data_IF_052845887065
#
_entry.id   IF_052845887065
#
_cell.length_a   1.000
_cell.length_b   1.000
_cell.length_c   1.000
_cell.angle_alpha   90.00
_cell.angle_beta   90.00
_cell.angle_gamma   90.00
#
_symmetry.space_group_name_H-M   'P 1'
#
loop_
_entity.id
_entity.type
_entity.pdbx_description
1 polymer ?
#
# COMPACT_ATOMS: atom_id res chain seq x y z
N UNK A 1 -19.92 15.35 23.75
CA UNK A 1 -20.31 13.91 24.16
C UNK A 1 -20.70 13.76 26.10
N UNK A 2 -22.53 13.46 25.71
CA UNK A 2 -22.74 13.11 27.32
C UNK A 2 -22.42 12.01 27.90
N UNK A 3 -22.11 12.03 29.26
CA UNK A 3 -21.10 10.26 29.23
C UNK A 3 -22.39 9.52 29.78
N UNK A 4 -22.14 8.18 28.37
CA UNK A 4 -23.31 7.82 28.60
C UNK A 4 -23.25 6.61 29.80
N UNK A 5 -24.12 6.46 30.16
CA UNK A 5 -24.68 5.85 31.70
C UNK A 5 -23.53 4.78 31.96
N UNK A 6 -23.23 4.43 33.43
CA UNK A 6 -22.40 3.77 33.95
C UNK A 6 -22.97 2.11 33.54
N UNK A 7 -24.32 2.05 33.81
CA UNK A 7 -25.22 1.08 34.03
C UNK A 7 -25.65 0.55 32.53
N UNK A 8 -25.58 1.70 31.65
CA UNK A 8 -26.21 1.00 29.82
C UNK A 8 -24.59 0.72 29.20
N UNK A 9 -23.62 1.42 29.97
CA UNK A 9 -22.42 0.23 29.28
C UNK A 9 -21.88 -1.04 29.74
N UNK A 10 -22.48 -1.29 30.95
CA UNK A 10 -21.87 -2.77 31.42
C UNK A 10 -23.11 -3.45 30.75
N UNK A 11 -24.12 -3.26 30.65
CA UNK A 11 -25.40 -3.58 30.08
C UNK A 11 -24.89 -4.20 28.38
N UNK A 12 -24.33 -3.15 27.67
CA UNK A 12 -23.56 -3.31 26.06
C UNK A 12 -22.74 -4.18 26.23
N UNK A 13 -21.61 -4.25 27.50
CA UNK A 13 -20.61 -4.83 27.01
C UNK A 13 -20.86 -6.60 27.40
N UNK A 14 -21.91 -6.78 28.49
CA UNK A 14 -22.20 -8.24 28.81
C UNK A 14 -23.34 -8.68 27.65
N UNK A 15 -23.65 -7.87 26.95
CA UNK A 15 -24.64 -8.12 25.30
C UNK A 15 -23.01 -8.77 24.61
N UNK A 16 -22.71 -7.49 24.30
CA UNK A 16 -21.10 -7.56 22.90
C UNK A 16 -20.38 -9.29 23.86
N UNK A 17 -20.42 -9.65 24.80
CA UNK A 17 -19.73 -10.72 25.30
C UNK A 17 -20.86 -12.14 25.01
N UNK A 18 -21.65 -11.88 25.27
CA UNK A 18 -22.76 -13.00 24.54
C UNK A 18 -22.89 -13.67 23.25
N UNK A 19 -22.90 -12.33 22.80
CA UNK A 19 -22.92 -12.61 21.02
C UNK A 19 -21.71 -12.79 20.46
N UNK A 20 -20.55 -12.15 21.26
CA UNK A 20 -19.12 -12.83 20.42
C UNK A 20 -19.37 -13.86 20.70
N UNK A 21 -19.24 -14.53 22.35
CA UNK A 21 -19.34 -15.97 22.34
C UNK A 21 -20.20 -17.44 21.21
N UNK A 22 -21.11 -16.48 21.19
CA UNK A 22 -22.15 -17.10 20.55
C UNK A 22 -21.58 -17.61 18.95
N UNK A 23 -21.17 -16.08 18.45
CA UNK A 23 -20.71 -15.92 17.21
C UNK A 23 -18.95 -17.02 16.69
N UNK A 24 -18.43 -17.19 18.11
CA UNK A 24 -17.55 -17.73 18.07
C UNK A 24 -17.61 -19.80 18.11
N UNK A 25 -18.74 -19.59 18.41
CA UNK A 25 -19.06 -21.17 18.73
C UNK A 25 -19.70 -21.63 17.64
N UNK A 26 -20.21 -20.87 16.79
CA UNK A 26 -20.85 -21.44 15.29
C UNK A 26 -19.68 -20.83 14.30
N UNK A 27 -19.00 -20.06 14.06
CA UNK A 27 -17.71 -19.65 13.42
C UNK A 27 -16.78 -21.24 13.44
N UNK A 28 -16.29 -21.59 14.88
CA UNK A 28 -15.83 -23.25 14.77
C UNK A 28 -16.71 -24.09 14.74
N UNK A 29 -17.73 -24.25 14.54
CA UNK A 29 -18.65 -25.54 13.89
C UNK A 29 -18.85 -25.15 12.37
N UNK A 30 -19.04 -24.38 11.87
CA UNK A 30 -18.72 -24.16 10.45
C UNK A 30 -17.57 -24.52 9.34
N UNK A 31 -16.26 -24.28 10.97
CA UNK A 31 -15.24 -24.05 9.68
C UNK A 31 -13.75 -24.83 10.55
N UNK A 32 -14.17 -26.04 10.97
CA UNK A 32 -13.20 -26.65 11.52
C UNK A 32 -12.29 -27.44 10.72
N UNK A 33 -12.52 -27.45 9.55
CA UNK A 33 -11.33 -27.77 8.25
C UNK A 33 -10.59 -26.97 8.69
N UNK A 34 -10.81 -25.45 8.32
CA UNK A 34 -10.17 -24.31 8.32
C UNK A 34 -9.17 -23.85 9.91
N UNK A 35 -9.72 -24.47 10.54
CA UNK A 35 -8.81 -24.71 11.82
C UNK A 35 -7.85 -25.85 12.32
N UNK A 36 -7.94 -26.51 11.93
CA UNK A 36 -7.13 -27.89 11.45
C UNK A 36 -5.81 -27.76 10.71
N UNK A 37 -6.35 -26.77 9.04
CA UNK A 37 -5.21 -26.54 8.98
C UNK A 37 -4.71 -25.48 9.15
N UNK A 38 -4.98 -24.19 10.08
CA UNK A 38 -4.00 -23.21 10.48
C UNK A 38 -3.45 -24.24 11.64
N UNK A 39 -3.85 -25.07 12.40
CA UNK A 39 -3.07 -25.64 13.61
C UNK A 39 -2.01 -26.38 12.74
N UNK A 40 -1.76 -27.12 11.81
CA UNK A 40 -0.47 -27.37 11.16
C UNK A 40 0.17 -26.55 10.47
N UNK A 41 -0.88 -25.25 10.08
CA UNK A 41 0.15 -24.29 9.66
C UNK A 41 0.89 -23.61 10.66
N UNK A 42 0.87 -23.89 11.97
CA UNK A 42 1.38 -22.91 13.24
C UNK A 42 2.25 -23.91 13.29
N UNK A 43 2.83 -25.00 13.29
CA UNK A 43 3.93 -26.00 13.08
C UNK A 43 4.65 -25.44 12.34
N UNK A 44 4.92 -24.62 11.00
CA UNK A 44 6.03 -24.34 10.46
C UNK A 44 5.95 -23.11 10.12
N UNK A 45 4.82 -22.08 10.19
CA UNK A 45 4.44 -20.79 9.97
C UNK A 45 4.35 -19.97 11.33
N UNK A 46 5.28 -18.66 11.65
CA UNK A 46 4.51 -18.19 12.71
C UNK A 46 3.41 -17.77 12.39
N UNK A 47 2.72 -17.40 13.43
CA UNK A 47 0.84 -17.03 13.83
C UNK A 47 0.32 -18.46 12.70
N UNK A 48 0.78 -19.03 12.19
CA UNK A 48 -0.01 -20.48 11.23
C UNK A 48 -0.20 -19.45 9.47
N UNK A 49 0.59 -18.63 9.12
CA UNK A 49 0.01 -17.78 8.13
C UNK A 49 1.59 -17.04 7.52
N UNK A 50 1.34 -16.88 6.04
CA UNK A 50 2.34 -16.18 5.52
C UNK A 50 2.68 -14.75 5.78
N UNK A 51 1.89 -14.52 6.40
CA UNK A 51 2.15 -12.40 6.54
C UNK A 51 1.25 -12.25 7.94
N UNK A 52 1.14 -11.44 8.73
CA UNK A 52 0.64 -10.56 9.53
C UNK A 52 -0.39 -10.23 9.62
N UNK A 53 -0.48 -9.70 8.37
CA UNK A 53 -2.16 -9.34 7.89
C UNK A 53 -3.07 -10.28 7.94
N UNK A 54 -2.83 -11.26 7.66
CA UNK A 54 -3.34 -12.92 7.40
C UNK A 54 -3.71 -13.41 8.48
N UNK A 55 -3.35 -13.31 9.99
CA UNK A 55 -3.50 -13.83 11.51
C UNK A 55 -4.68 -12.98 11.89
N UNK A 56 -5.75 -13.62 11.95
CA UNK A 56 -7.09 -13.22 12.39
C UNK A 56 -7.38 -14.53 14.20
N UNK A 57 -7.88 -13.74 15.19
CA UNK A 57 -8.39 -14.64 16.34
C UNK A 57 -10.03 -15.25 15.84
N UNK A 58 -10.34 -16.24 16.50
CA UNK A 58 -9.57 -17.49 16.58
C UNK A 58 -8.30 -18.20 16.15
N UNK A 59 -8.67 -17.99 14.45
CA UNK A 59 -7.67 -18.58 13.68
C UNK A 59 -8.10 -18.14 12.27
N UNK A 60 -7.60 -17.58 11.44
CA UNK A 60 -8.50 -17.12 9.96
C UNK A 60 -9.02 -18.13 8.89
N UNK A 61 -9.71 -18.39 8.09
CA UNK A 61 -10.44 -18.83 7.18
C UNK A 61 -9.21 -19.42 6.50
N UNK A 62 -9.45 -20.21 5.88
CA UNK A 62 -8.81 -21.33 5.11
C UNK A 62 -9.30 -21.11 3.45
N UNK A 63 -9.06 -20.75 2.22
CA UNK A 63 -10.07 -20.26 1.61
C UNK A 63 -9.06 -20.94 0.63
N UNK A 64 -9.95 -21.88 -0.25
CA UNK A 64 -9.71 -22.96 -0.91
C UNK A 64 -9.94 -22.26 -2.64
N UNK A 65 -10.54 -21.76 -3.20
CA UNK A 65 -11.17 -21.31 -4.67
C UNK A 65 -11.95 -19.86 -4.39
N UNK A 66 -11.46 -18.86 -5.34
CA UNK A 66 -12.78 -17.76 -5.77
C UNK A 66 -12.84 -17.31 -7.35
N UNK A 67 -14.32 -16.54 -7.24
CA UNK A 67 -14.47 -16.42 -8.75
C UNK A 67 -15.65 -15.39 -8.72
N UNK A 68 -15.09 -14.20 -9.39
CA UNK A 68 -16.07 -13.39 -9.22
C UNK A 68 -15.69 -12.41 -8.05
N UNK A 69 -16.90 -12.30 -7.00
CA UNK A 69 -16.92 -11.61 -6.00
C UNK A 69 -17.05 -12.45 -4.65
N UNK A 70 -16.68 -13.70 -5.41
CA UNK A 70 -17.21 -15.14 -4.07
C UNK A 70 -15.83 -15.42 -4.03
N UNK A 71 -15.61 -16.16 -2.20
CA UNK A 71 -14.61 -16.89 -2.27
C UNK A 71 -15.22 -18.06 -1.31
N UNK A 72 -14.53 -19.20 -1.70
CA UNK A 72 -15.12 -20.68 -0.87
C UNK A 72 -13.84 -21.38 0.09
N UNK A 73 -13.91 -21.28 1.01
CA UNK A 73 -13.16 -22.11 1.81
C UNK A 73 -12.86 -23.52 1.97
N UNK A 74 -12.06 -24.07 3.23
CA UNK A 74 -11.82 -25.71 2.85
C UNK A 74 -12.89 -26.37 3.41
N UNK A 75 -13.93 -25.17 4.06
CA UNK A 75 -15.21 -25.95 4.78
C UNK A 75 -16.22 -26.07 4.10
N UNK A 76 -16.41 -25.46 2.92
CA UNK A 76 -16.87 -25.56 1.49
C UNK A 76 -18.25 -24.11 2.03
N UNK A 77 -17.95 -23.18 2.56
CA UNK A 77 -18.71 -22.58 2.69
C UNK A 77 -18.33 -20.97 1.96
N UNK A 78 -19.49 -20.19 0.97
CA UNK A 78 -19.27 -19.63 0.42
C UNK A 78 -19.63 -18.22 1.17
N UNK A 79 -18.70 -16.88 0.83
CA UNK A 79 -18.68 -15.38 1.28
C UNK A 79 -18.34 -14.77 -0.20
N UNK A 80 -19.04 -13.74 0.58
CA UNK A 80 -18.98 -12.37 -0.41
C UNK A 80 -17.52 -11.80 -0.11
N UNK A 81 -16.72 -11.49 -1.05
CA UNK A 81 -15.74 -10.89 -0.84
C UNK A 81 -15.32 -9.41 -0.72
N UNK A 82 -15.40 -8.72 0.45
CA UNK A 82 -15.36 -7.36 0.32
C UNK A 82 -14.29 -6.93 0.32
N UNK A 83 -13.18 -7.76 0.69
CA UNK A 83 -11.28 -6.94 1.27
C UNK A 83 -11.06 -7.51 -0.50
N UNK A 84 -11.31 -8.08 -0.60
CA UNK A 84 -10.88 -8.30 -2.43
C UNK A 84 -9.26 -8.28 -2.77
N UNK A 85 -8.59 -8.64 -2.09
CA UNK A 85 -6.96 -8.60 -1.67
C UNK A 85 -6.43 -7.24 -1.41
N UNK A 86 -7.12 -6.58 -0.44
CA UNK A 86 -6.78 -4.96 -0.04
C UNK A 86 -6.78 -4.36 -1.50
N UNK A 87 -8.01 -4.23 -2.09
CA UNK A 87 -8.14 -3.74 -3.40
C UNK A 87 -7.45 -4.47 -4.79
N UNK A 88 -6.58 -4.99 -4.62
CA UNK A 88 -5.82 -6.01 -5.55
C UNK A 88 -6.68 -6.47 -6.57
N UNK A 89 -7.61 -7.30 -6.63
CA UNK A 89 -8.47 -7.60 -7.41
C UNK A 89 -9.86 -6.81 -7.77
N UNK A 90 -9.56 -5.62 -7.82
CA UNK A 90 -10.81 -4.66 -8.26
C UNK A 90 -11.57 -5.34 -9.14
N UNK A 91 -10.76 -6.08 -10.27
CA UNK A 91 -11.60 -6.59 -10.97
C UNK A 91 -12.54 -7.69 -10.82
N UNK A 92 -12.07 -8.30 -9.75
CA UNK A 92 -13.20 -9.85 -9.32
C UNK A 92 -11.96 -10.53 -9.51
N UNK A 93 -12.42 -11.96 -8.99
CA UNK A 93 -10.77 -12.98 -8.76
C UNK A 93 -11.14 -13.53 -10.03
N UNK A 94 -10.44 -13.88 -11.11
CA UNK A 94 -10.65 -14.88 -12.23
C UNK A 94 -11.05 -14.06 -13.10
N UNK A 95 -10.81 -12.37 -13.34
CA UNK A 95 -11.48 -11.90 -14.17
C UNK A 95 -11.21 -12.52 -15.82
N UNK A 96 -12.24 -12.72 -16.71
CA UNK A 96 -12.09 -13.88 -17.76
C UNK A 96 -10.81 -13.23 -18.92
N UNK A 97 -10.72 -11.74 -18.82
CA UNK A 97 -9.74 -11.01 -19.53
C UNK A 97 -8.04 -11.29 -19.37
N UNK A 98 -7.84 -11.03 -17.82
CA UNK A 98 -6.40 -11.12 -17.20
C UNK A 98 -6.31 -12.38 -17.34
N UNK A 99 -7.40 -13.23 -17.03
CA UNK A 99 -7.58 -14.78 -17.47
C UNK A 99 -6.49 -15.08 -18.97
N UNK A 100 -7.60 -15.19 -19.58
CA UNK A 100 -6.93 -15.72 -20.76
C UNK A 100 -5.29 -14.82 -20.86
N UNK A 101 -5.34 -13.48 -20.78
CA UNK A 101 -3.57 -12.90 -21.20
C UNK A 101 -3.19 -13.92 -20.37
N UNK A 102 -3.18 -14.37 -19.30
CA UNK A 102 -2.14 -14.83 -18.75
C UNK A 102 -1.96 -16.98 -19.20
N UNK A 103 -3.46 -17.56 -19.14
CA UNK A 103 -2.80 -18.35 -20.02
C UNK A 103 -2.11 -18.58 -20.75
N UNK A 104 -2.61 -17.78 -21.92
CA UNK A 104 -2.01 -17.29 -23.36
C UNK A 104 -0.08 -17.10 -22.59
N UNK A 105 -0.08 -16.32 -21.86
CA UNK A 105 2.01 -16.26 -21.23
C UNK A 105 2.04 -17.18 -20.83
N UNK A 106 1.39 -17.98 -20.21
CA UNK A 106 1.99 -19.69 -19.47
C UNK A 106 2.61 -20.35 -20.47
N UNK A 107 1.69 -20.33 -22.05
CA UNK A 107 2.66 -20.80 -22.80
C UNK A 107 3.90 -20.29 -23.81
N UNK A 108 4.37 -19.28 -23.17
CA UNK A 108 5.14 -18.95 -23.73
C UNK A 108 6.50 -18.78 -22.74
N UNK A 109 6.11 -18.29 -21.47
CA UNK A 109 7.16 -19.03 -20.51
C UNK A 109 6.82 -17.55 -19.63
N UNK A 110 7.15 -17.29 -18.48
CA UNK A 110 7.01 -16.66 -17.28
C UNK A 110 8.34 -15.84 -16.86
N UNK A 111 9.45 -16.40 -17.25
CA UNK A 111 10.37 -15.51 -16.65
C UNK A 111 11.63 -15.25 -17.70
N UNK A 112 11.98 -14.67 -18.19
CA UNK A 112 12.89 -14.48 -19.00
C UNK A 112 14.38 -13.90 -18.40
N UNK A 113 14.45 -12.84 -17.34
CA UNK A 113 15.34 -11.91 -17.01
C UNK A 113 15.78 -10.81 -18.34
N UNK A 114 15.64 -10.81 -19.21
CA UNK A 114 15.54 -9.86 -20.38
C UNK A 114 14.22 -9.35 -20.86
N UNK A 115 14.51 -8.42 -21.03
CA UNK A 115 13.26 -6.88 -21.34
C UNK A 115 12.30 -8.25 -22.61
N UNK A 116 10.61 -7.58 -22.19
CA UNK A 116 9.56 -8.45 -23.33
C UNK A 116 9.21 -6.87 -23.91
N UNK A 117 8.78 -6.85 -24.68
CA UNK A 117 7.82 -6.11 -25.74
C UNK A 117 6.62 -5.19 -24.58
N UNK A 118 5.43 -6.24 -24.12
CA UNK A 118 4.56 -5.82 -23.29
C UNK A 118 5.40 -5.52 -22.05
N UNK A 119 6.62 -5.03 -21.65
CA UNK A 119 6.95 -4.19 -20.33
C UNK A 119 7.31 -2.70 -21.14
N UNK A 120 7.27 -2.33 -22.61
CA UNK A 120 6.98 -0.86 -23.46
C UNK A 120 5.58 -0.49 -23.11
N UNK A 121 4.91 -1.57 -23.26
CA UNK A 121 2.92 -1.59 -23.76
C UNK A 121 2.75 -0.72 -22.46
N UNK A 122 3.14 -1.88 -21.33
CA UNK A 122 2.28 -1.07 -19.99
C UNK A 122 3.00 -0.05 -19.27
N UNK A 123 4.49 0.40 -19.57
CA UNK A 123 5.06 1.58 -19.33
C UNK A 123 4.17 3.16 -20.25
N UNK A 124 4.29 2.83 -21.72
CA UNK A 124 3.26 3.66 -22.31
C UNK A 124 1.95 3.69 -21.59
N UNK A 125 1.25 2.80 -21.31
CA UNK A 125 -0.25 3.02 -20.88
C UNK A 125 -0.05 3.81 -19.80
N UNK A 126 1.08 3.51 -18.81
CA UNK A 126 0.56 4.43 -17.59
C UNK A 126 1.16 5.74 -17.78
N UNK A 127 2.62 5.96 -18.65
CA UNK A 127 2.46 7.43 -19.02
C UNK A 127 1.09 7.87 -19.67
N UNK A 128 0.32 7.83 -20.50
CA UNK A 128 -0.63 8.29 -20.99
C UNK A 128 -1.89 8.21 -19.80
N UNK A 129 -1.89 7.41 -18.83
CA UNK A 129 -2.29 7.84 -17.53
C UNK A 129 -2.29 8.78 -16.63
N UNK A 130 -0.75 8.79 -16.59
CA UNK A 130 -0.33 9.76 -15.16
C UNK A 130 -0.12 11.16 -15.69
N UNK A 131 0.21 11.38 -17.15
CA UNK A 131 1.33 12.14 -17.75
C UNK A 131 2.86 12.19 -17.04
N UNK A 132 3.28 11.54 -16.89
CA UNK A 132 4.55 11.04 -16.54
C UNK A 132 5.11 10.33 -17.14
N UNK A 133 5.99 10.48 -17.73
CA UNK A 133 6.62 9.89 -18.78
C UNK A 133 7.69 8.65 -18.72
N UNK A 134 8.42 8.08 -17.73
CA UNK A 134 9.45 7.29 -17.45
C UNK A 134 8.66 6.87 -16.00
N UNK A 135 8.80 5.06 -16.53
CA UNK A 135 8.13 3.93 -15.39
C UNK A 135 9.53 2.89 -15.47
N UNK A 136 9.54 2.50 -14.41
CA UNK A 136 10.09 0.98 -13.86
C UNK A 136 9.26 -0.32 -13.18
N UNK A 137 9.40 -1.07 -13.22
CA UNK A 137 8.71 -1.77 -12.51
C UNK A 137 9.34 -3.13 -11.11
N UNK A 138 8.73 -3.24 -10.18
CA UNK A 138 8.88 -3.56 -9.32
C UNK A 138 7.90 -5.12 -8.77
N UNK A 139 7.69 -5.85 -7.99
CA UNK A 139 6.99 -6.59 -6.97
C UNK A 139 5.99 -6.53 -6.40
N UNK A 140 6.28 -5.31 -5.58
CA UNK A 140 5.12 -4.88 -4.73
C UNK A 140 5.06 -3.43 -4.24
N UNK A 141 3.86 -2.71 -3.86
CA UNK A 141 4.72 -2.05 -3.59
C UNK A 141 5.37 -0.94 -2.53
N UNK A 142 5.70 -2.05 -1.64
CA UNK A 142 7.26 -2.04 -1.14
C UNK A 142 8.19 -1.59 -1.92
N UNK A 143 8.29 -2.09 -2.67
CA UNK A 143 9.22 -2.17 -3.57
C UNK A 143 9.20 -1.14 -4.25
N UNK A 144 7.98 -0.40 -4.80
CA UNK A 144 7.41 1.04 -5.78
C UNK A 144 8.03 2.31 -4.59
N UNK A 145 7.79 2.12 -3.53
CA UNK A 145 7.69 3.13 -2.44
C UNK A 145 9.16 3.52 -1.85
N UNK A 146 9.78 2.41 -1.42
CA UNK A 146 11.52 2.49 -1.49
C UNK A 146 12.22 2.90 -2.46
N UNK A 147 12.02 2.40 -3.74
CA UNK A 147 12.82 3.10 -5.31
C UNK A 147 12.42 4.11 -5.03
N UNK A 148 11.16 4.64 -5.50
CA UNK A 148 10.85 6.21 -5.32
C UNK A 148 11.49 7.36 -4.12
N UNK A 149 11.47 6.62 -2.84
CA UNK A 149 11.92 7.39 -1.94
C UNK A 149 14.01 7.58 -1.94
N UNK A 150 14.50 6.37 -2.81
CA UNK A 150 15.89 6.08 -3.36
C UNK A 150 15.81 7.33 -4.53
N UNK A 151 15.41 7.44 -5.41
CA UNK A 151 15.21 8.49 -6.41
C UNK A 151 15.26 9.72 -6.10
N UNK A 152 14.11 9.98 -5.16
CA UNK A 152 14.42 11.50 -4.44
C UNK A 152 15.25 11.92 -3.43
N UNK A 153 15.54 11.44 -2.72
CA UNK A 153 17.28 11.30 -1.90
C UNK A 153 18.32 11.43 -3.01
N UNK A 154 18.46 10.96 -4.14
CA UNK A 154 19.43 10.96 -5.10
C UNK A 154 19.25 12.38 -5.54
N UNK A 155 18.34 12.51 -5.90
CA UNK A 155 17.67 13.87 -6.73
C UNK A 155 18.08 15.14 -5.93
N UNK A 156 17.65 15.39 -4.45
CA UNK A 156 18.32 16.22 -3.63
C UNK A 156 19.34 16.60 -2.90
N UNK A 157 19.83 15.18 -2.95
CA UNK A 157 21.53 15.38 -2.06
C UNK A 157 20.38 15.57 -0.59
N UNK A 158 19.64 15.05 0.03
CA UNK A 158 18.87 14.94 1.23
C UNK A 158 18.67 13.87 1.51
N UNK A 159 18.56 13.29 3.09
CA UNK A 159 18.53 12.22 3.86
C UNK A 159 17.40 11.94 4.00
N UNK A 160 16.45 12.81 5.14
CA UNK A 160 15.27 12.49 5.63
C UNK A 160 13.99 12.84 4.63
N UNK A 161 13.30 12.24 5.43
CA UNK A 161 11.70 12.04 5.13
C UNK A 161 10.61 12.36 5.51
N UNK A 162 9.37 13.13 4.82
CA UNK A 162 8.29 13.04 5.46
C UNK A 162 7.14 12.33 5.00
N UNK A 163 6.35 11.58 5.80
CA UNK A 163 4.76 10.90 6.02
C UNK A 163 4.17 11.29 6.67
N UNK A 164 2.61 11.14 6.37
CA UNK A 164 1.21 10.95 7.55
C UNK A 164 1.45 10.19 8.33
N UNK A 165 1.15 10.48 9.68
CA UNK A 165 0.66 9.76 10.50
C UNK A 165 -0.25 8.76 10.29
N UNK A 166 -0.37 7.71 10.34
CA UNK A 166 -1.43 6.78 10.28
C UNK A 166 -1.22 5.96 8.38
N UNK A 167 -0.52 6.69 7.69
CA UNK A 167 -0.13 6.29 6.05
C UNK A 167 0.43 5.02 6.32
N UNK A 168 0.24 4.17 4.91
CA UNK A 168 1.16 2.97 5.30
C UNK A 168 1.79 2.90 3.82
N UNK A 169 2.74 3.03 3.53
CA UNK A 169 3.90 2.97 2.39
C UNK A 169 4.19 1.61 2.11
N UNK A 170 4.18 0.44 2.49
CA UNK A 170 4.90 -0.98 2.30
C UNK A 170 5.47 -1.20 3.82
N UNK A 171 6.66 -1.88 3.74
CA UNK A 171 6.93 -2.62 5.32
C UNK A 171 8.67 -2.60 5.09
N UNK A 172 9.29 -1.77 4.07
CA UNK A 172 10.36 -1.27 4.50
C UNK A 172 10.90 0.02 5.39
N UNK A 173 11.84 -0.26 6.03
CA UNK A 173 12.29 0.72 7.74
C UNK A 173 11.42 2.22 7.91
N UNK A 174 12.25 2.94 6.63
CA UNK A 174 11.86 4.14 6.21
C UNK A 174 10.05 4.67 6.68
N UNK A 175 9.55 3.92 6.51
CA UNK A 175 7.61 4.24 6.42
C UNK A 175 6.98 3.29 7.28
N UNK A 176 7.90 1.97 8.01
CA UNK A 176 6.79 1.16 9.03
C UNK A 176 7.43 2.41 10.51
N UNK A 177 6.75 3.87 10.15
CA UNK A 177 7.06 4.97 11.28
C UNK A 177 5.71 5.33 11.35
N UNK A 178 4.88 5.51 12.74
CA UNK A 178 3.62 5.81 13.20
C UNK A 178 2.57 5.47 12.03
N UNK A 179 2.65 4.27 11.74
CA UNK A 179 1.62 3.61 11.26
C UNK A 179 0.12 3.15 11.55
N UNK A 180 0.02 2.96 13.27
CA UNK A 180 -1.00 3.24 13.86
C UNK A 180 -0.65 2.74 15.42
N UNK A 181 0.39 4.03 16.47
CA UNK A 181 0.75 4.00 17.42
C UNK A 181 -0.38 4.50 18.35
N UNK A 182 -0.28 4.04 19.34
CA UNK A 182 -0.92 4.27 20.34
C UNK A 182 -1.42 5.71 20.91
N UNK A 183 -2.46 6.12 21.38
CA UNK A 183 -2.44 7.52 21.14
C UNK A 183 -2.04 8.24 23.22
N UNK A 184 -1.88 7.22 23.01
CA UNK A 184 -0.57 7.46 24.72
C UNK A 184 1.11 7.49 24.45
N UNK A 185 1.45 7.23 23.04
CA UNK A 185 2.85 7.47 22.26
C UNK A 185 2.79 8.26 21.27
N UNK A 186 1.68 8.39 20.67
CA UNK A 186 1.84 9.12 19.49
C UNK A 186 2.17 10.70 19.19
N UNK A 187 1.75 11.38 20.63
CA UNK A 187 2.24 12.59 20.86
C UNK A 187 1.06 13.66 20.52
N UNK A 188 1.63 15.00 20.27
CA UNK A 188 0.40 16.04 20.20
C UNK A 188 0.05 15.86 18.64
N UNK A 189 -1.38 16.25 18.59
CA UNK A 189 -2.06 15.74 17.51
C UNK A 189 -1.73 16.79 15.68
N UNK A 190 -1.04 17.87 16.68
CA UNK A 190 -0.14 18.79 15.24
C UNK A 190 1.20 18.31 14.89
N UNK A 191 1.59 17.86 15.81
CA UNK A 191 3.27 17.34 16.16
C UNK A 191 3.67 15.84 16.24
N UNK A 192 2.86 14.89 15.57
CA UNK A 192 3.03 13.72 15.62
C UNK A 192 4.45 13.53 16.03
N UNK A 193 4.61 11.89 17.32
CA UNK A 193 5.99 11.44 17.12
C UNK A 193 6.37 10.36 16.01
N UNK A 194 7.24 10.35 15.80
CA UNK A 194 7.87 8.95 14.77
C UNK A 194 8.63 7.93 15.91
N UNK A 195 7.40 6.99 15.88
CA UNK A 195 6.94 5.97 16.35
C UNK A 195 7.73 4.39 15.51
N UNK A 196 8.26 3.64 15.64
CA UNK A 196 8.79 2.58 14.95
C UNK A 196 7.28 1.54 15.23
N UNK A 197 7.06 0.81 13.89
CA UNK A 197 5.67 0.21 14.06
C UNK A 197 6.65 -1.05 14.69
N UNK A 198 7.65 -1.59 14.53
CA UNK A 198 8.15 -2.85 15.11
C UNK A 198 9.75 -2.81 15.49
N UNK A 199 9.85 -3.91 16.36
CA UNK A 199 11.48 -4.02 16.52
C UNK A 199 12.15 -4.29 15.55
N UNK A 200 13.37 -4.08 15.88
CA UNK A 200 14.62 -4.13 14.40
C UNK A 200 14.70 -3.45 13.80
N UNK A 201 13.85 -2.21 13.82
CA UNK A 201 13.78 -0.79 13.21
C UNK A 201 15.42 0.34 13.71
N UNK A 202 16.35 0.36 12.92
CA UNK A 202 17.28 1.58 13.66
C UNK A 202 17.03 2.50 13.99
N UNK A 203 17.22 3.25 15.48
CA UNK A 203 16.96 4.70 15.48
C UNK A 203 17.48 5.73 14.74
N UNK A 204 18.48 5.43 13.55
CA UNK A 204 18.69 5.75 12.55
C UNK A 204 17.60 6.25 11.88
N UNK A 205 17.00 5.33 11.20
CA UNK A 205 15.78 5.13 10.02
C UNK A 205 14.70 5.95 10.91
N UNK A 206 14.40 6.27 11.88
CA UNK A 206 13.38 6.64 13.47
C UNK A 206 13.69 8.28 13.18
N UNK A 207 15.20 8.64 13.07
CA UNK A 207 15.07 9.99 13.13
C UNK A 207 15.40 10.68 11.87
N UNK A 208 15.60 9.88 10.80
CA UNK A 208 15.47 10.35 9.24
C UNK A 208 14.18 10.55 8.85
N UNK A 209 13.24 9.80 9.21
CA UNK A 209 11.53 10.03 9.31
C UNK A 209 10.67 10.90 9.98
N UNK A 210 10.51 11.64 9.38
CA UNK A 210 9.85 12.46 10.17
C UNK A 210 7.91 12.58 9.81
N UNK A 211 7.55 12.94 11.35
CA UNK A 211 5.74 12.27 10.60
C UNK A 211 5.11 13.88 10.86
N UNK A 212 3.80 14.23 10.04
CA UNK A 212 2.68 15.31 10.49
C UNK A 212 1.91 14.17 10.26
N UNK A 213 0.67 15.53 10.61
CA UNK A 213 -0.60 14.82 10.62
C UNK A 213 -1.25 15.39 9.09
N UNK A 214 -1.92 14.35 8.36
CA UNK A 214 -2.73 14.69 7.44
C UNK A 214 -3.61 16.20 7.62
N UNK A 215 -4.27 16.39 6.06
CA UNK A 215 -4.88 17.86 5.84
C UNK A 215 -4.51 19.21 6.97
N UNK A 216 -3.02 18.96 6.97
CA UNK A 216 -2.20 20.00 7.69
C UNK A 216 -1.15 20.70 6.78
N UNK A 217 -1.13 20.87 5.63
CA UNK A 217 0.07 22.28 5.18
C UNK A 217 0.99 22.90 5.99
N UNK A 218 0.48 23.44 7.23
CA UNK A 218 1.48 24.46 7.68
C UNK A 218 2.10 23.52 8.36
N UNK A 219 2.07 21.63 9.22
CA UNK A 219 2.70 21.29 9.74
C UNK A 219 3.76 20.92 8.72
N UNK A 220 3.51 20.26 6.97
CA UNK A 220 4.61 20.13 5.95
C UNK A 220 5.38 21.63 6.22
N UNK A 221 4.85 22.79 5.77
CA UNK A 221 5.90 23.17 5.91
C UNK A 221 6.62 23.79 6.84
N UNK A 222 6.18 23.71 7.99
CA UNK A 222 7.24 23.68 9.23
C UNK A 222 8.65 22.49 8.91
N UNK A 223 8.22 21.47 8.53
CA UNK A 223 8.93 21.04 8.33
C UNK A 223 9.74 20.89 7.50
N UNK A 224 9.70 21.35 6.33
CA UNK A 224 10.12 21.72 5.17
C UNK A 224 11.36 22.86 4.77
N UNK A 225 11.03 23.94 5.93
CA UNK A 225 11.94 25.33 5.93
C UNK A 225 13.27 24.62 6.70
N UNK A 226 13.74 23.66 7.29
CA UNK A 226 15.04 22.58 7.58
C UNK A 226 15.72 22.82 5.83
N UNK A 227 14.92 22.55 5.46
CA UNK A 227 16.06 22.18 3.80
C UNK A 227 16.82 20.55 3.86
N UNK A 228 16.25 20.23 4.73
CA UNK A 228 16.90 18.85 4.78
C UNK A 228 16.29 17.47 4.61
N UNK A 229 14.72 17.61 4.14
CA UNK A 229 13.72 16.46 3.30
C UNK A 229 13.94 16.67 1.99
N UNK A 230 14.16 15.69 1.97
CA UNK A 230 14.38 14.72 0.30
C UNK A 230 12.91 14.37 -0.46
N UNK A 231 12.23 14.14 0.54
CA UNK A 231 10.53 13.87 -0.33
C UNK A 231 9.38 14.25 0.61
N UNK A 232 8.06 13.88 0.75
CA UNK A 232 7.04 13.91 1.10
C UNK A 232 6.59 12.86 0.16
N UNK A 233 6.14 11.62 0.91
CA UNK A 233 5.35 10.58 0.05
C UNK A 233 3.95 10.98 1.34
N UNK A 234 3.45 10.35 0.55
CA UNK A 234 1.86 10.48 1.01
C UNK A 234 0.80 9.73 0.33
N UNK A 235 0.02 9.14 0.58
CA UNK A 235 -1.00 8.36 -0.09
C UNK A 235 -2.53 9.45 -0.37
N UNK A 236 -2.95 10.05 -1.49
CA UNK A 236 -3.74 11.14 -2.21
C UNK A 236 -4.76 11.30 -1.24
N UNK A 237 -5.60 9.39 -1.20
CA UNK A 237 -6.97 9.36 0.05
C UNK A 237 -5.87 8.89 0.42
N UNK A 238 -6.29 8.43 2.61
CA UNK A 238 -5.59 7.77 3.07
C UNK A 238 -6.48 6.33 3.38
N UNK A 239 -6.39 5.11 2.76
CA UNK A 239 -7.50 4.17 2.73
C UNK A 239 -6.75 3.44 4.05
N UNK A 240 -5.57 3.34 4.55
CA UNK A 240 -5.19 2.52 5.77
C UNK A 240 -5.78 2.46 6.67
N UNK A 241 -6.28 3.85 7.36
CA UNK A 241 -7.11 4.00 8.32
C UNK A 241 -8.50 4.51 8.44
N UNK A 242 -9.24 4.06 7.33
CA UNK A 242 -10.08 4.16 6.79
C UNK A 242 -10.22 5.15 5.65
N UNK A 243 -11.37 5.65 5.19
CA UNK A 243 -11.05 6.70 3.92
C UNK A 243 -11.45 7.78 4.48
N UNK A 244 -10.18 8.50 4.33
CA UNK A 244 -10.19 9.88 4.73
C UNK A 244 -9.73 10.35 3.31
N UNK A 245 -10.49 11.34 2.91
CA UNK A 245 -10.32 12.34 1.94
C UNK A 245 -9.17 13.44 2.49
N UNK A 246 -8.41 13.81 1.21
CA UNK A 246 -8.32 15.31 1.56
C UNK A 246 -9.13 16.49 1.61
N UNK A 247 -8.46 17.22 2.35
CA UNK A 247 -9.79 18.69 1.98
C UNK A 247 -9.85 19.18 0.99
N UNK A 248 -9.98 20.23 0.89
CA UNK A 248 -10.09 21.14 -0.12
C UNK A 248 -9.19 21.68 -0.57
N UNK A 249 -8.26 21.61 -1.56
CA UNK A 249 -7.22 22.31 -2.00
C UNK A 249 -6.09 21.78 -0.93
N UNK A 250 -6.46 21.02 -0.28
CA UNK A 250 -4.96 20.35 0.32
C UNK A 250 -3.84 19.89 -0.21
N UNK A 251 -3.91 19.18 -1.35
CA UNK A 251 -2.93 18.40 -2.48
C UNK A 251 -2.15 19.40 -3.07
N UNK A 252 -3.16 20.58 -3.50
CA UNK A 252 -2.38 21.28 -4.12
C UNK A 252 -1.87 22.37 -3.64
N UNK A 253 -2.15 22.95 -2.06
CA UNK A 253 -1.17 23.25 -1.46
C UNK A 253 0.34 22.28 -1.12
N UNK A 254 0.19 21.48 -1.36
CA UNK A 254 1.16 20.23 -0.83
C UNK A 254 1.84 20.33 -2.16
N UNK A 255 1.77 20.16 -3.34
CA UNK A 255 2.54 20.48 -4.30
C UNK A 255 3.28 21.63 -4.23
N UNK A 256 2.71 23.30 -4.06
CA UNK A 256 2.81 24.36 -4.15
C UNK A 256 4.18 24.75 -2.89
N UNK A 257 4.00 24.03 -1.67
CA UNK A 257 4.67 24.23 -0.44
C UNK A 257 6.48 23.28 -0.81
N UNK A 258 6.08 21.93 -1.40
CA UNK A 258 7.02 20.78 -1.92
C UNK A 258 7.65 21.11 -2.76
N UNK A 259 7.06 22.26 -3.88
CA UNK A 259 7.97 22.75 -5.06
C UNK A 259 8.62 23.82 -4.29
N UNK A 260 8.36 24.95 -3.64
CA UNK A 260 8.76 25.98 -2.98
C UNK A 260 9.76 25.27 -2.42
N UNK A 261 10.18 24.74 -1.37
CA UNK A 261 11.29 23.82 -0.55
C UNK A 261 12.37 23.20 -1.54
N UNK A 262 12.10 22.54 -2.88
CA UNK A 262 13.08 21.88 -3.75
C UNK A 262 12.79 20.35 -2.83
N UNK A 263 11.75 20.21 -2.58
CA UNK A 263 11.59 18.68 -1.53
C UNK A 263 10.46 17.87 -2.83
N UNK A 264 11.10 16.47 -3.12
CA UNK A 264 9.83 15.80 -3.82
C UNK A 264 8.70 15.46 -3.59
N UNK A 265 7.48 15.56 -4.00
CA UNK A 265 6.38 14.75 -3.94
C UNK A 265 6.00 13.78 -4.50
N UNK A 266 5.69 12.37 -3.64
CA UNK A 266 5.83 11.41 -3.60
C UNK A 266 4.39 10.76 -3.52
N UNK A 267 3.33 10.51 -4.63
CA UNK A 267 2.44 10.03 -4.48
C UNK A 267 2.33 8.91 -4.07
N UNK A 268 1.62 7.91 -3.25
CA UNK A 268 1.36 6.88 -2.87
C UNK A 268 0.03 6.28 -3.38
N UNK A 269 0.28 5.82 -4.85
CA UNK A 269 -0.95 5.39 -5.43
C UNK A 269 -1.11 4.03 -5.36
N UNK A 270 -0.64 3.23 -4.80
CA UNK A 270 -0.64 1.53 -4.47
C UNK A 270 -2.03 0.92 -4.61
N UNK A 271 -2.56 2.22 -3.44
CA UNK A 271 -4.90 1.68 -3.77
C UNK A 271 -5.13 2.29 -4.82
N UNK A 272 -5.14 3.60 -4.92
CA UNK A 272 -6.18 4.69 -5.72
C UNK A 272 -5.70 4.44 -7.30
N UNK A 273 -4.43 3.98 -7.22
CA UNK A 273 -4.07 4.20 -8.37
C UNK A 273 -4.55 3.83 -10.08
N UNK A 274 -5.45 2.88 -9.62
CA UNK A 274 -6.43 2.04 -10.54
C UNK A 274 -8.27 2.27 -10.63
N UNK A 275 -7.83 2.33 -9.11
CA UNK A 275 -9.03 2.46 -8.29
C UNK A 275 -9.67 3.73 -8.08
N UNK A 276 -9.12 4.79 -8.11
CA UNK A 276 -9.78 6.18 -8.00
C UNK A 276 -10.16 6.92 -9.46
N UNK A 277 -9.49 6.25 -10.60
CA UNK A 277 -10.16 7.06 -11.98
C UNK A 277 -9.41 6.38 -13.03
N UNK A 278 -9.36 7.03 -14.20
CA UNK A 278 -8.15 6.72 -15.39
C UNK A 278 -7.00 7.36 -15.19
N UNK A 279 -6.25 8.56 -14.48
CA UNK A 279 -5.12 8.60 -14.01
C UNK A 279 -4.95 9.00 -12.54
N UNK A 280 -5.71 8.02 -11.89
CA UNK A 280 -5.68 7.62 -10.58
C UNK A 280 -6.17 8.92 -9.52
N UNK A 281 -5.71 9.08 -8.57
CA UNK A 281 -5.75 10.45 -7.13
C UNK A 281 -5.42 11.67 -8.38
N UNK A 282 -4.15 11.20 -8.73
CA UNK A 282 -3.45 12.31 -9.66
C UNK A 282 -4.70 12.68 -10.81
N UNK A 283 -5.28 11.85 -11.44
CA UNK A 283 -6.18 12.31 -11.99
C UNK A 283 -7.54 13.10 -11.70
N UNK A 284 -7.77 12.63 -10.64
CA UNK A 284 -9.14 12.66 -9.89
C UNK A 284 -8.88 14.69 -9.01
N UNK A 285 -7.79 14.34 -8.44
CA UNK A 285 -7.52 15.67 -7.96
C UNK A 285 -6.95 16.73 -8.49
N UNK A 286 -6.65 16.43 -10.08
CA UNK A 286 -5.65 17.63 -10.51
C UNK A 286 -3.93 17.98 -10.18
N UNK A 287 -3.22 17.02 -9.13
CA UNK A 287 -1.97 17.81 -8.99
C UNK A 287 -1.12 16.24 -9.67
N UNK A 288 0.05 16.89 -10.27
CA UNK A 288 0.59 15.75 -10.62
C UNK A 288 2.15 15.92 -9.37
N UNK A 289 2.36 14.56 -8.89
CA UNK A 289 3.61 14.52 -8.10
C UNK A 289 5.04 14.32 -9.12
N UNK A 290 6.18 14.78 -7.82
CA UNK A 290 7.03 14.09 -8.76
C UNK A 290 7.72 12.88 -9.57
N UNK A 291 7.01 12.04 -7.88
CA UNK A 291 7.32 10.38 -8.49
C UNK A 291 5.32 9.69 -7.91
N UNK A 292 5.41 9.12 -8.54
CA UNK A 292 4.34 7.84 -8.23
C UNK A 292 4.66 6.66 -7.79
N UNK A 293 3.90 5.98 -7.07
CA UNK A 293 4.34 4.28 -6.37
C UNK A 293 3.09 3.73 -6.54
N UNK A 294 2.88 2.54 -7.58
CA UNK A 294 1.71 1.76 -8.09
C UNK A 294 1.78 0.41 -7.69
N UNK A 295 0.97 -0.62 -7.07
CA UNK A 295 1.06 -1.97 -7.39
C UNK A 295 -0.58 -2.79 -7.27
N UNK A 296 -0.66 -3.50 -6.46
CA UNK A 296 -2.09 -4.08 -6.13
C UNK A 296 -3.02 -4.23 -7.51
N UNK A 297 -3.90 -3.55 -7.88
CA UNK A 297 -4.90 -3.27 -9.01
C UNK A 297 -4.17 -3.52 -10.40
N UNK A 298 -2.74 -2.53 -10.19
CA UNK A 298 -2.41 -3.02 -11.58
C UNK A 298 -1.72 -4.49 -12.32
N UNK A 299 -1.98 -5.31 -11.69
CA UNK A 299 -1.52 -6.90 -11.73
C UNK A 299 -2.71 -7.65 -11.29
N UNK A 300 -3.59 -7.11 -11.59
CA UNK A 300 -5.20 -8.25 -11.36
C UNK A 300 -4.97 -9.39 -10.80
N UNK A 301 -4.43 -9.43 -9.47
CA UNK A 301 -4.12 -10.43 -8.60
C UNK A 301 -2.64 -10.56 -8.44
N UNK A 302 -1.66 -10.51 -9.97
CA UNK A 302 -0.46 -10.99 -9.81
C UNK A 302 0.53 -10.00 -8.89
N UNK A 303 1.75 -10.22 -8.25
CA UNK A 303 2.61 -9.78 -7.89
C UNK A 303 3.50 -8.74 -8.69
N UNK A 304 2.74 -7.38 -8.96
CA UNK A 304 3.46 -6.10 -9.36
C UNK A 304 3.41 -5.16 -8.84
N UNK A 305 4.53 -4.49 -9.04
CA UNK A 305 4.41 -2.75 -8.41
C UNK A 305 5.06 -2.06 -9.63
N UNK A 306 4.93 -0.89 -9.56
CA UNK A 306 5.60 0.25 -10.60
C UNK A 306 5.64 1.44 -9.74
N UNK A 307 7.18 2.38 -10.28
CA UNK A 307 6.87 3.71 -10.10
C UNK A 307 7.22 4.12 -11.20
N UNK A 308 6.86 5.89 -11.18
CA UNK A 308 7.54 6.33 -12.35
C UNK A 308 7.49 8.02 -12.13
N UNK A 309 7.93 8.68 -12.45
CA UNK A 309 8.16 10.05 -11.91
C UNK A 309 8.76 11.11 -13.66
N UNK A 310 8.93 12.10 -13.17
CA UNK A 310 9.06 13.31 -14.17
C UNK A 310 10.51 12.45 -14.96
N UNK A 311 10.82 12.66 -16.33
CA UNK A 311 12.27 12.53 -16.96
C UNK A 311 13.67 12.97 -15.77
N UNK A 312 13.32 13.93 -15.52
CA UNK A 312 14.69 14.31 -14.54
C UNK A 312 15.13 13.67 -13.84
N UNK A 313 14.05 13.22 -12.56
CA UNK A 313 14.56 12.39 -11.44
C UNK A 313 14.97 10.95 -11.99
N UNK A 314 13.85 10.34 -13.11
CA UNK A 314 14.12 8.93 -13.63
C UNK A 314 15.39 9.11 -14.29
N UNK A 315 15.66 10.00 -15.01
CA UNK A 315 17.39 9.87 -15.35
C UNK A 315 18.50 9.38 -14.54
N UNK A 316 18.65 9.67 -13.28
CA UNK A 316 19.55 9.18 -12.45
C UNK A 316 19.30 7.58 -12.29
N UNK A 317 18.79 6.75 -12.86
CA UNK A 317 18.81 5.89 -12.99
C UNK A 317 19.01 5.36 -14.28
N UNK A 318 18.97 6.45 -15.44
CA UNK A 318 19.43 6.12 -16.81
C UNK A 318 20.89 6.19 -16.74
N UNK A 319 21.31 7.08 -16.02
CA UNK A 319 22.75 7.53 -15.72
C UNK A 319 23.79 6.86 -14.74
N UNK A 320 22.88 5.45 -14.01
CA UNK A 320 23.31 4.93 -13.26
C UNK A 320 23.63 5.14 -11.99
N UNK A 321 23.28 6.24 -11.61
CA UNK A 321 23.38 7.09 -10.12
C UNK A 321 22.95 6.57 -9.08
N UNK A 322 21.50 6.18 -9.62
CA UNK A 322 20.28 5.35 -8.95
C UNK A 322 20.65 4.02 -9.49
N UNK A 323 20.90 2.79 -8.50
CA UNK A 323 20.40 1.29 -8.62
C UNK A 323 19.32 0.70 -8.64
N UNK A 324 18.52 0.26 -9.43
CA UNK A 324 17.29 -0.55 -9.67
C UNK A 324 17.37 -1.77 -10.10
N UNK A 325 16.78 -2.85 -9.08
CA UNK A 325 17.48 -4.25 -9.38
C UNK A 325 16.09 -5.19 -9.03
N UNK A 326 16.11 -6.31 -9.67
CA UNK A 326 14.92 -7.08 -9.43
C UNK A 326 14.91 -8.37 -10.30
N UNK A 327 14.87 -9.32 -10.17
CA UNK A 327 14.84 -10.50 -10.72
C UNK A 327 13.61 -10.86 -11.89
N UNK A 328 12.50 -10.33 -10.93
CA UNK A 328 11.64 -10.45 -11.28
C UNK A 328 10.69 -9.47 -11.89
N UNK A 329 11.49 -8.11 -12.00
CA UNK A 329 10.65 -6.86 -12.53
C UNK A 329 11.10 -6.70 -14.07
N UNK A 330 8.96 -6.73 -14.08
CA UNK A 330 8.90 -6.81 -15.20
C UNK A 330 8.67 -8.06 -16.46
N UNK A 331 8.47 -9.03 -15.48
CA UNK A 331 8.55 -10.23 -15.77
C UNK A 331 7.03 -10.73 -16.77
N UNK A 332 7.26 -11.34 -17.88
CA UNK A 332 6.03 -11.33 -18.81
C UNK A 332 4.68 -11.81 -17.73
N UNK A 333 4.58 -12.62 -17.20
CA UNK A 333 3.30 -13.29 -16.69
C UNK A 333 2.56 -11.79 -15.72
N UNK A 334 3.25 -10.88 -15.29
CA UNK A 334 2.82 -9.92 -14.47
C UNK A 334 2.39 -9.44 -15.78
N UNK A 335 3.67 -8.76 -16.88
CA UNK A 335 2.99 -8.07 -17.73
C UNK A 335 1.63 -8.07 -18.71
N UNK A 336 1.58 -9.51 -18.88
CA UNK A 336 0.40 -9.56 -19.61
C UNK A 336 -1.20 -9.93 -18.68
N UNK A 337 -0.88 -9.53 -17.65
CA UNK A 337 -1.65 -9.37 -16.48
C UNK A 337 -2.26 -8.20 -16.41
N UNK A 338 -1.31 -6.73 -16.98
CA UNK A 338 -0.90 -6.01 -16.13
C UNK A 338 -1.72 -5.05 -17.29
N UNK A 339 -1.29 -5.46 -18.98
CA UNK A 339 -1.87 -5.17 -20.03
C UNK A 339 -3.37 -4.94 -20.03
#
# INVERSE_FOLDING_TARGET
MSAMDSTLRSELANKAKEITKRELATYAERTAASQRANARARKVLPLGVPSSFQAYDPYPLVVRSAHGPKMTDVDGNVYTDYDMGFGALFSGHQNPHVRAAIDVQLGEGTLFVTPCESNADVAEMLAARYGLPMWRFTNSGTESTMDAIRVARAATGRDKIVKVEGGYHGHHDEVMISMKPSLDVAGPADAPFSIPASAGISKKVVSDTIVIPYNDPQALERVLKSGEVACFIVEPVMENIGICLPDDGYLQEVREITEHYGTLLIFDEVKTGITAGWGGATGVFGVTPDLVALAKSIGGGLPIGAFGGKQEYMDLITEGKVIHLGTYNGNPLCMAAAK
#
